data_IF_607203604958
#
_entry.id   IF_607203604958
#
_cell.length_a   1.000
_cell.length_b   1.000
_cell.length_c   1.000
_cell.angle_alpha   90.00
_cell.angle_beta   90.00
_cell.angle_gamma   90.00
#
_symmetry.space_group_name_H-M   'P 1'
#
loop_
_entity.id
_entity.type
_entity.pdbx_description
1 polymer ?
#
# COMPACT_ATOMS: atom_id res chain seq x y z
N UNK A 1 15.39 -7.94 -4.23
CA UNK A 1 14.21 -8.51 -3.77
C UNK A 1 14.71 -10.14 -3.66
N UNK A 2 14.12 -11.42 -3.43
CA UNK A 2 14.23 -12.51 -3.78
C UNK A 2 13.33 -13.14 -4.61
N UNK A 3 13.29 -13.83 -5.32
CA UNK A 3 12.46 -14.78 -6.08
C UNK A 3 11.01 -15.13 -5.55
N UNK A 4 11.16 -15.59 -4.03
CA UNK A 4 9.65 -15.72 -3.47
C UNK A 4 9.31 -15.10 -3.41
N UNK A 5 9.80 -13.64 -2.94
CA UNK A 5 9.19 -12.05 -2.87
C UNK A 5 8.83 -12.06 -3.94
N UNK A 6 9.07 -12.00 -5.24
CA UNK A 6 8.99 -11.61 -6.10
C UNK A 6 7.32 -12.56 -6.80
N UNK A 7 7.31 -13.30 -6.76
CA UNK A 7 6.35 -14.65 -7.24
C UNK A 7 5.06 -14.06 -6.23
N UNK A 8 5.73 -14.12 -4.96
CA UNK A 8 4.19 -13.49 -3.97
C UNK A 8 3.67 -12.20 -4.36
N UNK A 9 4.10 -11.16 -4.61
CA UNK A 9 3.94 -9.78 -5.34
C UNK A 9 3.46 -9.60 -6.99
N UNK A 10 3.92 -10.78 -7.81
CA UNK A 10 2.98 -11.30 -9.00
C UNK A 10 1.77 -11.62 -9.14
N UNK A 11 1.54 -12.35 -8.39
CA UNK A 11 0.25 -13.68 -7.58
C UNK A 11 -0.73 -12.72 -6.81
N UNK A 12 0.17 -11.80 -6.18
CA UNK A 12 -0.99 -10.53 -5.34
C UNK A 12 -1.64 -9.76 -6.64
N UNK A 13 -0.66 -8.87 -7.46
CA UNK A 13 -1.33 -8.19 -8.22
C UNK A 13 -2.27 -8.78 -9.23
N UNK A 14 -2.65 -10.01 -9.03
CA UNK A 14 -3.37 -11.04 -10.19
C UNK A 14 -4.79 -11.17 -9.96
N UNK A 15 -5.25 -10.84 -8.50
CA UNK A 15 -5.80 -11.36 -8.32
C UNK A 15 -6.62 -10.15 -7.89
N UNK A 16 -8.06 -10.17 -7.61
CA UNK A 16 -9.47 -9.46 -7.86
C UNK A 16 -9.28 -8.65 -6.35
N UNK A 17 -9.76 -7.32 -6.55
CA UNK A 17 -9.06 -6.61 -5.81
C UNK A 17 -9.76 -7.11 -4.12
N UNK A 18 -11.02 -7.71 -3.93
CA UNK A 18 -11.62 -8.28 -2.71
C UNK A 18 -10.56 -9.06 -2.59
N UNK A 19 -10.34 -10.03 -2.83
CA UNK A 19 -8.94 -10.83 -2.33
C UNK A 19 -7.70 -10.37 -2.05
N UNK A 20 -7.22 -9.43 -2.81
CA UNK A 20 -6.36 -8.68 -2.24
C UNK A 20 -6.49 -7.84 -0.83
N UNK A 21 -7.78 -7.38 -1.05
CA UNK A 21 -8.25 -6.50 0.35
C UNK A 21 -8.20 -7.89 1.64
N UNK A 22 -8.61 -8.91 1.35
CA UNK A 22 -8.38 -9.73 2.20
C UNK A 22 -6.76 -10.46 3.06
N UNK A 23 -6.27 -10.40 1.33
CA UNK A 23 -4.54 -11.06 1.82
C UNK A 23 -4.07 -9.89 2.64
N UNK A 24 -4.21 -8.43 2.11
CA UNK A 24 -3.46 -7.46 2.69
C UNK A 24 -4.19 -7.21 4.39
N UNK A 25 -5.46 -7.47 4.87
CA UNK A 25 -5.89 -7.71 5.99
C UNK A 25 -5.42 -8.48 6.40
N UNK A 26 -5.07 -9.83 6.00
CA UNK A 26 -4.53 -10.84 7.21
C UNK A 26 -2.79 -11.00 7.38
N UNK A 27 -1.95 -9.93 6.28
CA UNK A 27 -0.64 -9.75 6.06
C UNK A 27 -0.59 -8.47 7.43
N UNK A 28 -1.67 -7.67 7.12
CA UNK A 28 -1.93 -6.61 8.53
C UNK A 28 -1.59 -6.88 9.57
N UNK A 29 -2.15 -8.14 9.67
CA UNK A 29 -2.42 -8.61 11.25
C UNK A 29 -1.02 -9.14 11.58
N UNK A 30 -0.52 -10.25 10.92
CA UNK A 30 0.81 -10.84 11.19
C UNK A 30 1.74 -10.01 11.45
N UNK A 31 1.93 -8.88 10.30
CA UNK A 31 2.91 -7.78 10.92
C UNK A 31 2.92 -7.00 11.75
N UNK A 32 2.09 -6.90 12.43
CA UNK A 32 1.53 -6.23 13.55
C UNK A 32 2.50 -6.60 14.76
N UNK A 33 3.55 -7.85 14.37
CA UNK A 33 4.31 -8.05 15.82
C UNK A 33 5.21 -7.76 14.92
N UNK A 34 5.83 -7.89 14.24
CA UNK A 34 6.79 -7.09 14.03
C UNK A 34 7.38 -5.75 14.16
N UNK A 35 8.60 -5.90 14.43
CA UNK A 35 9.23 -3.89 14.94
C UNK A 35 9.08 -3.43 13.52
N UNK A 36 8.18 -2.85 12.80
CA UNK A 36 8.39 -2.11 12.03
C UNK A 36 9.04 -0.87 12.77
N UNK A 37 10.11 0.01 11.91
CA UNK A 37 10.48 1.20 11.80
C UNK A 37 9.56 2.02 12.10
N UNK A 38 9.39 3.17 13.28
CA UNK A 38 8.44 4.26 12.91
C UNK A 38 8.87 4.88 12.27
N UNK A 39 7.15 5.22 11.45
CA UNK A 39 7.49 6.47 10.36
C UNK A 39 8.20 7.60 10.79
N UNK A 40 8.77 8.02 9.83
CA UNK A 40 9.41 9.59 10.14
C UNK A 40 8.60 10.38 10.09
N UNK A 41 8.66 11.76 10.41
CA UNK A 41 7.72 13.15 10.21
C UNK A 41 7.92 13.28 8.69
N UNK A 42 9.22 13.27 7.84
CA UNK A 42 9.15 13.24 6.61
C UNK A 42 8.60 12.31 6.01
N UNK A 43 8.66 10.85 6.50
CA UNK A 43 7.74 9.90 5.62
C UNK A 43 6.25 10.50 5.44
N UNK A 44 5.51 10.84 6.36
CA UNK A 44 4.22 11.27 6.70
C UNK A 44 3.92 12.33 6.03
N UNK A 45 4.80 13.30 5.62
CA UNK A 45 4.45 14.62 4.96
C UNK A 45 4.59 14.51 3.21
N UNK A 46 5.83 13.36 2.82
CA UNK A 46 5.53 12.81 1.73
C UNK A 46 4.10 11.70 1.27
N UNK A 47 3.70 10.99 2.41
CA UNK A 47 2.60 10.57 1.91
C UNK A 47 1.41 11.33 2.13
N UNK A 48 1.45 12.57 2.92
CA UNK A 48 -0.05 12.99 2.95
C UNK A 48 0.17 14.04 1.43
N UNK A 49 1.49 14.73 0.90
CA UNK A 49 1.44 14.96 -0.54
C UNK A 49 0.89 14.18 -1.77
N UNK A 50 1.04 13.30 -1.97
CA UNK A 50 1.15 12.22 -2.86
C UNK A 50 -1.14 11.71 -2.51
N UNK A 51 -1.49 11.61 -1.04
CA UNK A 51 -2.69 11.93 -1.19
C UNK A 51 -3.29 13.22 -2.12
N UNK A 52 -2.67 14.58 -1.45
CA UNK A 52 -3.35 15.61 -1.72
C UNK A 52 -3.25 15.75 -3.50
N UNK A 53 -2.26 15.54 -4.19
CA UNK A 53 -1.89 15.34 -5.60
C UNK A 53 -2.96 14.78 -5.97
N UNK A 54 -3.09 13.75 -5.76
CA UNK A 54 -4.29 12.30 -6.15
C UNK A 54 -5.69 12.99 -6.27
N UNK A 55 -5.86 13.30 -5.07
CA UNK A 55 -7.00 13.99 -5.26
C UNK A 55 -7.16 15.44 -6.04
N UNK A 56 -6.73 16.10 -6.41
CA UNK A 56 -6.10 17.33 -7.29
C UNK A 56 -6.73 16.38 -8.52
N UNK A 57 -5.99 15.03 -8.84
CA UNK A 57 -6.43 15.21 -10.08
C UNK A 57 -7.39 14.67 -10.35
N UNK A 58 -8.05 14.06 -9.49
CA UNK A 58 -9.59 13.35 -9.03
C UNK A 58 -10.30 14.63 -9.47
N UNK A 59 -10.37 15.92 -8.33
CA UNK A 59 -10.95 17.41 -8.80
C UNK A 59 -10.91 17.98 -10.54
N UNK A 60 -9.58 17.84 -10.90
CA UNK A 60 -8.90 18.06 -12.35
C UNK A 60 -10.21 17.55 -13.25
N UNK A 61 -10.29 15.79 -12.94
CA UNK A 61 -10.94 15.12 -14.17
C UNK A 61 -12.77 14.77 -13.69
N UNK A 62 -13.30 15.77 -12.78
CA UNK A 62 -14.54 15.78 -12.35
C UNK A 62 -15.27 16.95 -12.97
N UNK A 63 -14.36 18.27 -13.51
CA UNK A 63 -14.43 18.97 -14.05
C UNK A 63 -14.96 19.29 -15.89
#
# INVERSE_FOLDING_TARGET
MTAPVEELLSTFDRLPESERLEIALEILKRVRHLDFPCLSNEDLVWNAEEIFLELDRQEASDE
#
